data_IF_209735236969
#
_entry.id   IF_209735236969
#
_cell.length_a   1.000
_cell.length_b   1.000
_cell.length_c   1.000
_cell.angle_alpha   90.00
_cell.angle_beta   90.00
_cell.angle_gamma   90.00
#
_symmetry.space_group_name_H-M   'P 1'
#
loop_
_entity.id
_entity.type
_entity.pdbx_description
1 polymer ?
#
# COMPACT_ATOMS: atom_id res chain seq x y z
N UNK A 1 -34.21 -6.46 -2.37
CA UNK A 1 -32.84 -6.26 -3.30
C UNK A 1 -32.07 -5.77 -1.91
N UNK A 2 -31.53 -6.67 -1.45
CA UNK A 2 -30.35 -6.34 -0.07
C UNK A 2 -29.29 -5.27 -0.82
N UNK A 3 -29.12 -3.81 -0.07
CA UNK A 3 -27.85 -3.29 -0.81
C UNK A 3 -26.87 -4.32 -1.00
N UNK A 4 -25.70 -3.81 -1.48
CA UNK A 4 -24.45 -4.45 -1.82
C UNK A 4 -23.64 -4.84 -0.36
N UNK A 5 -23.51 -5.75 0.10
CA UNK A 5 -22.70 -6.36 1.39
C UNK A 5 -21.22 -5.73 0.93
N UNK A 6 -20.89 -4.39 1.52
CA UNK A 6 -19.90 -4.12 1.63
C UNK A 6 -18.58 -4.66 2.00
N UNK A 7 -18.04 -5.10 0.95
CA UNK A 7 -17.13 -6.34 1.01
C UNK A 7 -15.50 -6.06 1.57
N UNK A 8 -15.37 -6.25 2.97
CA UNK A 8 -14.56 -5.52 3.71
C UNK A 8 -13.21 -6.44 3.50
N UNK A 9 -12.07 -5.46 2.83
CA UNK A 9 -10.77 -6.32 1.98
C UNK A 9 -9.92 -6.92 3.43
N UNK A 10 -9.57 -7.99 3.17
CA UNK A 10 -8.39 -8.49 4.39
C UNK A 10 -7.66 -7.46 4.68
N UNK A 11 -6.77 -7.51 5.84
CA UNK A 11 -6.00 -6.67 5.71
C UNK A 11 -4.12 -7.33 4.34
N UNK A 12 -3.93 -8.61 4.20
CA UNK A 12 -3.08 -8.53 3.74
C UNK A 12 -3.09 -8.99 2.19
N UNK A 13 -4.80 -8.75 1.30
CA UNK A 13 -5.04 -8.71 0.35
C UNK A 13 -4.43 -6.65 0.16
N UNK A 14 -5.46 -5.89 1.09
CA UNK A 14 -4.98 -4.30 1.10
C UNK A 14 -3.29 -4.18 1.27
N UNK A 15 -2.76 -4.83 1.84
CA UNK A 15 -1.52 -4.23 1.86
C UNK A 15 -0.41 -5.00 0.34
N UNK A 16 -0.96 -6.17 -0.29
CA UNK A 16 -0.70 -6.21 -1.72
C UNK A 16 -1.22 -5.10 -2.52
N UNK A 17 -2.19 -4.74 -2.30
CA UNK A 17 -2.91 -4.07 -3.34
C UNK A 17 -1.89 -2.23 -3.41
N UNK A 18 -1.65 -1.93 -2.20
CA UNK A 18 -1.15 -0.62 -1.87
C UNK A 18 0.26 -1.06 -2.30
N UNK A 19 1.11 -1.79 -2.30
CA UNK A 19 2.25 -2.31 -3.12
C UNK A 19 2.09 -2.06 -4.82
N UNK A 20 1.11 -2.61 -5.03
CA UNK A 20 0.82 -2.63 -6.43
C UNK A 20 0.76 -1.46 -7.02
N UNK A 21 -0.09 -0.69 -6.01
CA UNK A 21 -0.29 0.93 -6.99
C UNK A 21 0.35 1.37 -6.53
N UNK A 22 1.54 1.50 -5.44
CA UNK A 22 2.54 2.41 -5.38
C UNK A 22 3.63 2.55 -6.40
N UNK A 23 4.09 0.92 -7.25
CA UNK A 23 4.90 0.49 -7.61
C UNK A 23 4.54 1.10 -9.12
N UNK A 24 3.24 0.99 -9.66
CA UNK A 24 2.66 1.28 -10.47
C UNK A 24 2.56 3.14 -10.73
N UNK A 25 2.74 3.67 -9.42
CA UNK A 25 2.90 5.17 -9.94
C UNK A 25 3.78 5.38 -10.22
N UNK A 26 4.83 4.83 -10.06
CA UNK A 26 6.53 4.69 -10.22
C UNK A 26 7.39 6.08 -9.21
N UNK A 27 6.76 6.82 -8.55
CA UNK A 27 7.08 7.74 -7.59
C UNK A 27 8.09 7.07 -6.41
N UNK A 28 7.77 5.45 -6.20
CA UNK A 28 8.62 5.11 -5.42
C UNK A 28 8.07 3.72 -5.75
N UNK A 29 9.61 2.62 -5.23
CA UNK A 29 9.17 1.33 -5.17
C UNK A 29 9.19 0.52 -3.79
N UNK A 30 8.54 -0.25 -3.64
CA UNK A 30 8.46 -1.13 -2.18
C UNK A 30 8.14 -2.36 -2.49
N UNK A 31 8.67 -3.36 -1.42
CA UNK A 31 8.35 -4.52 -1.51
C UNK A 31 7.44 -5.15 -0.26
N UNK A 32 6.32 -6.03 -0.41
CA UNK A 32 6.00 -6.58 0.51
C UNK A 32 6.88 -7.98 1.53
N UNK A 33 6.73 -8.38 2.90
CA UNK A 33 7.27 -9.96 3.39
C UNK A 33 6.69 -10.62 4.07
N UNK A 34 6.44 -10.74 4.57
CA UNK A 34 5.80 -12.08 5.36
C UNK A 34 6.42 -12.03 6.72
N UNK A 35 5.36 -11.42 8.25
CA UNK A 35 5.95 -11.63 9.89
C UNK A 35 4.98 -12.12 10.40
N UNK A 36 4.88 -13.35 10.97
CA UNK A 36 4.55 -13.99 11.97
C UNK A 36 3.18 -14.27 11.05
N UNK A 37 3.36 -14.55 10.04
CA UNK A 37 2.47 -14.86 8.94
C UNK A 37 1.48 -13.97 8.26
N UNK A 38 1.66 -12.73 8.85
CA UNK A 38 0.87 -11.78 7.88
C UNK A 38 2.00 -10.99 7.17
N UNK A 39 0.89 -10.60 5.90
CA UNK A 39 1.84 -9.60 4.79
C UNK A 39 2.00 -8.07 5.34
N UNK A 40 3.56 -7.89 5.29
CA UNK A 40 3.82 -6.39 5.83
C UNK A 40 4.96 -5.64 5.09
N UNK A 41 4.39 -4.55 4.71
CA UNK A 41 5.02 -3.47 3.70
C UNK A 41 6.47 -3.67 4.42
N UNK A 42 7.55 -3.44 3.68
CA UNK A 42 8.97 -3.42 4.51
C UNK A 42 9.67 -2.52 3.41
N UNK A 43 10.16 -0.97 4.26
CA UNK A 43 11.32 -0.17 3.41
C UNK A 43 12.57 -1.15 3.78
N UNK A 44 13.36 -0.94 2.69
CA UNK A 44 14.41 -1.27 2.46
C UNK A 44 15.40 -0.08 2.00
N UNK A 45 16.17 0.81 2.87
CA UNK A 45 16.30 2.08 2.49
C UNK A 45 18.22 1.25 2.28
N UNK A 46 18.90 1.23 1.27
CA UNK A 46 20.52 1.07 1.18
C UNK A 46 20.72 1.87 0.36
N UNK A 47 20.33 2.68 -0.39
CA UNK A 47 21.02 3.98 -1.13
C UNK A 47 21.49 5.02 -0.36
N UNK A 48 22.88 5.41 -0.48
CA UNK A 48 23.16 5.98 0.55
C UNK A 48 22.76 7.70 0.37
N UNK A 49 22.57 7.58 -0.60
CA UNK A 49 21.75 9.25 -1.76
C UNK A 49 20.09 9.39 -0.81
N UNK A 50 19.40 8.57 -0.17
CA UNK A 50 18.03 8.63 0.32
C UNK A 50 18.20 9.93 1.07
N UNK A 51 17.70 10.63 1.42
CA UNK A 51 17.21 12.25 1.92
C UNK A 51 15.73 11.88 2.32
N UNK A 52 15.81 12.46 3.68
CA UNK A 52 14.14 12.62 4.32
C UNK A 52 12.98 12.92 3.59
N UNK A 53 13.52 13.38 2.26
CA UNK A 53 12.32 13.73 1.34
C UNK A 53 12.05 12.95 0.88
N UNK A 54 13.05 12.20 0.19
CA UNK A 54 12.46 10.99 -0.63
C UNK A 54 11.80 10.18 0.21
N UNK A 55 11.74 9.85 1.56
CA UNK A 55 10.68 9.51 2.81
C UNK A 55 9.23 10.08 2.54
N UNK A 56 9.79 11.34 2.47
CA UNK A 56 8.12 12.09 2.76
C UNK A 56 7.38 11.36 1.19
N UNK A 57 8.03 11.63 -0.31
CA UNK A 57 7.42 11.06 -1.22
C UNK A 57 7.17 9.65 -0.96
N UNK A 58 7.86 8.93 -0.76
CA UNK A 58 7.29 7.25 0.04
C UNK A 58 6.15 6.78 0.43
N UNK A 59 6.18 7.75 1.98
CA UNK A 59 4.89 7.81 2.52
C UNK A 59 4.16 8.17 2.27
N UNK A 60 3.73 9.94 1.67
CA UNK A 60 2.59 10.15 1.04
C UNK A 60 2.00 9.22 0.12
N UNK A 61 2.92 8.82 -0.82
CA UNK A 61 2.66 7.63 -2.04
C UNK A 61 1.49 6.59 -1.01
N UNK A 62 2.42 5.67 -0.07
CA UNK A 62 1.69 4.74 0.41
C UNK A 62 0.56 5.16 1.02
N UNK A 63 0.24 6.49 1.60
CA UNK A 63 -0.86 7.09 2.26
C UNK A 63 -2.50 6.87 0.86
N UNK A 64 -1.52 7.41 -0.09
CA UNK A 64 -2.61 8.06 -1.31
C UNK A 64 -3.17 6.23 -1.29
N UNK A 65 -2.29 5.16 -1.45
CA UNK A 65 -2.35 4.38 -2.27
C UNK A 65 -3.49 3.49 -1.10
N UNK A 66 -3.40 3.42 0.03
CA UNK A 66 -4.28 2.56 1.21
C UNK A 66 -5.32 3.78 0.79
N UNK A 67 -5.79 4.61 1.03
CA UNK A 67 -6.99 5.36 0.69
C UNK A 67 -7.94 5.54 -0.65
N UNK A 68 -6.89 4.85 -1.64
CA UNK A 68 -7.37 4.88 -3.33
C UNK A 68 -7.84 3.47 -3.06
N UNK A 69 -7.15 2.64 -3.03
CA UNK A 69 -7.88 1.14 -2.30
C UNK A 69 -8.81 0.68 -1.85
N UNK A 70 -8.89 1.36 0.07
CA UNK A 70 -9.61 0.98 0.63
C UNK A 70 -11.27 2.06 -0.38
N UNK A 71 -11.10 2.89 -0.96
CA UNK A 71 -12.25 3.70 -1.40
C UNK A 71 -13.03 2.96 -2.61
N UNK A 72 -11.67 2.15 -3.32
CA UNK A 72 -12.52 1.17 -4.22
C UNK A 72 -13.26 -0.21 -3.55
N UNK A 73 -13.11 -0.48 -2.44
CA UNK A 73 -13.77 -1.51 -1.45
C UNK A 73 -14.82 -1.37 -0.52
N UNK A 74 -14.72 0.29 -0.53
CA UNK A 74 -15.82 0.91 0.19
C UNK A 74 -16.82 0.82 -0.81
N UNK A 75 -17.05 0.79 -1.91
CA UNK A 75 -18.09 1.32 -2.81
C UNK A 75 -18.92 -0.37 -3.28
N UNK A 76 -17.64 -1.20 -3.88
CA UNK A 76 -18.17 -2.45 -3.50
C UNK A 76 -19.27 -3.22 -2.83
#
# INVERSE_FOLDING_TARGET
>A
MSPPACQRIGSDALQRQVVEWTNASARAFITTTMIDGKVVIRACHVNFRTTPADLDILLDTLAEAGQHVLAIHAVA
#
